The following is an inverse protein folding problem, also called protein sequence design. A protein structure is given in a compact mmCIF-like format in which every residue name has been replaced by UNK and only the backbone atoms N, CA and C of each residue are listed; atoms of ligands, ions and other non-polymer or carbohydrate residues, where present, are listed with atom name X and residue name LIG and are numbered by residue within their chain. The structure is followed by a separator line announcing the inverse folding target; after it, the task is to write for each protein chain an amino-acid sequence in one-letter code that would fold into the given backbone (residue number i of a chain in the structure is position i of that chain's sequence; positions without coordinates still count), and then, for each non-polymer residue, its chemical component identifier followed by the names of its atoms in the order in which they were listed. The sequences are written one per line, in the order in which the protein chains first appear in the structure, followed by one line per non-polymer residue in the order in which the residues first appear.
data_IF_805549475893
#
_entry.id   IF_805549475893
#
_cell.length_a   1.000
_cell.length_b   1.000
_cell.length_c   1.000
_cell.angle_alpha   90.00
_cell.angle_beta   90.00
_cell.angle_gamma   90.00
#
_symmetry.space_group_name_H-M   'P 1'
#
loop_
_entity.id
_entity.type
_entity.pdbx_description
1 polymer ?
#
# COMPACT_ATOMS: atom_id res chain seq x y z
N UNK A 1 -6.77 9.63 18.75
CA UNK A 1 -6.17 9.05 17.28
C UNK A 1 -5.98 7.98 17.22
N UNK A 2 -6.69 7.42 16.14
CA UNK A 2 -6.36 5.49 16.20
C UNK A 2 -5.26 5.79 14.69
N UNK A 3 -4.33 4.82 15.15
CA UNK A 3 -3.27 4.53 14.07
C UNK A 3 -3.80 3.63 13.13
N UNK A 4 -3.43 3.81 12.21
CA UNK A 4 -3.50 2.98 10.77
C UNK A 4 -3.24 1.75 10.83
N UNK A 5 -3.96 0.53 10.57
CA UNK A 5 -2.85 -1.05 11.28
C UNK A 5 -2.53 -1.69 10.25
N UNK A 6 -3.00 -1.24 8.96
CA UNK A 6 -2.84 -1.50 7.32
C UNK A 6 -0.80 -1.09 7.07
N UNK A 7 0.19 -1.74 7.20
CA UNK A 7 1.17 -1.44 6.85
C UNK A 7 1.53 -1.78 5.27
N UNK A 8 2.43 -1.54 4.45
CA UNK A 8 2.76 -1.62 3.45
C UNK A 8 4.30 -1.12 2.89
N UNK A 9 4.71 -2.50 1.75
CA UNK A 9 5.96 -2.45 1.39
C UNK A 9 6.03 -1.54 0.08
N UNK A 10 4.68 -0.80 -0.37
CA UNK A 10 4.69 0.06 -1.31
C UNK A 10 6.27 0.58 -2.49
N UNK A 11 6.63 1.20 -1.31
CA UNK A 11 7.88 2.30 -1.33
C UNK A 11 9.11 1.01 -1.95
N UNK A 12 9.46 -0.39 -1.77
CA UNK A 12 10.21 -1.08 -1.09
C UNK A 12 9.99 -1.75 -2.81
N UNK A 13 8.58 -1.70 -3.15
CA UNK A 13 7.87 -2.44 -3.88
C UNK A 13 8.14 -1.40 -5.40
N UNK A 14 8.00 -0.76 -5.14
CA UNK A 14 8.31 0.75 -6.37
C UNK A 14 9.78 0.67 -7.06
N UNK A 15 10.63 0.39 -5.89
CA UNK A 15 11.95 0.43 -5.80
C UNK A 15 12.50 -0.57 -7.12
N UNK A 16 12.19 -1.60 -5.98
CA UNK A 16 12.57 -2.74 -6.84
C UNK A 16 11.73 -3.48 -8.48
N UNK A 17 11.10 -2.48 -8.93
CA UNK A 17 10.61 -2.62 -10.32
C UNK A 17 10.42 -1.60 -11.30
N UNK A 18 11.91 -1.45 -11.11
CA UNK A 18 12.49 -0.50 -12.04
C UNK A 18 12.45 1.35 -11.54
N UNK A 19 12.30 1.44 -10.24
CA UNK A 19 12.73 2.43 -9.14
C UNK A 19 11.46 3.50 -9.89
N UNK A 20 9.95 2.89 -9.86
CA UNK A 20 8.66 3.35 -10.31
C UNK A 20 8.33 4.60 -9.15
N UNK A 21 8.21 5.81 -10.01
CA UNK A 21 7.73 6.76 -9.29
C UNK A 21 6.46 6.82 -8.69
N UNK A 22 6.16 7.77 -7.50
CA UNK A 22 4.77 7.57 -6.72
C UNK A 22 3.38 8.08 -7.90
N UNK A 23 3.86 8.91 -8.86
CA UNK A 23 3.29 9.13 -9.89
C UNK A 23 2.92 8.06 -11.06
N UNK A 24 3.92 7.36 -11.36
CA UNK A 24 3.52 6.34 -12.34
C UNK A 24 2.86 4.81 -11.48
N UNK A 25 2.90 4.91 -10.35
CA UNK A 25 2.00 3.87 -9.98
C UNK A 25 0.51 4.31 -9.65
N UNK A 26 0.30 5.98 -9.51
CA UNK A 26 -0.90 6.41 -9.06
C UNK A 26 -1.61 6.63 -10.45
N UNK A 27 -0.75 6.67 -12.04
CA UNK A 27 -1.91 6.40 -12.91
C UNK A 27 -1.88 5.34 -12.86
N UNK A 28 -1.15 4.00 -12.50
CA UNK A 28 -1.24 2.91 -13.18
C UNK A 28 -2.30 2.33 -12.58
N UNK A 29 -2.75 2.52 -11.29
CA UNK A 29 -4.34 2.36 -10.22
C UNK A 29 -5.02 3.03 -10.53
N UNK A 30 -4.75 4.29 -11.00
CA UNK A 30 -6.18 5.27 -11.17
C UNK A 30 -6.29 6.19 -9.75
N UNK A 31 -5.27 6.43 -8.84
CA UNK A 31 -5.89 7.30 -8.09
C UNK A 31 -4.43 8.70 -8.69
N UNK A 32 -4.68 9.13 -7.46
CA UNK A 32 -3.73 10.87 -7.49
C UNK A 32 -2.38 10.30 -6.61
N UNK A 33 -1.53 11.04 -6.94
CA UNK A 33 -0.03 10.57 -6.67
C UNK A 33 -0.07 11.21 -4.78
N UNK A 34 -0.96 11.77 -4.61
CA UNK A 34 -1.48 12.32 -3.46
C UNK A 34 -1.99 11.00 -2.67
N UNK A 35 -2.61 10.38 -3.02
CA UNK A 35 -3.42 9.08 -2.25
C UNK A 35 -2.19 8.10 -2.24
N UNK A 36 -1.05 8.15 -2.65
CA UNK A 36 0.15 7.05 -3.30
C UNK A 36 0.64 7.46 -2.18
N UNK A 37 1.03 8.38 -1.55
CA UNK A 37 2.22 9.24 -0.75
C UNK A 37 1.55 8.88 0.51
N UNK A 38 -0.24 9.36 0.43
CA UNK A 38 -0.44 8.77 2.29
C UNK A 38 -0.76 7.69 2.77
N UNK A 39 -0.57 6.65 1.52
CA UNK A 39 -0.64 5.13 1.67
C UNK A 39 0.60 4.91 2.15
N UNK A 40 1.98 5.60 1.72
CA UNK A 40 3.22 4.85 2.20
C UNK A 40 3.72 5.10 3.20
N UNK A 41 3.06 6.23 3.38
CA UNK A 41 3.07 6.98 4.90
C UNK A 41 2.08 6.10 6.11
N UNK A 42 1.57 5.06 5.95
CA UNK A 42 -0.08 4.62 6.66
C UNK A 42 -0.87 5.53 7.38
N UNK A 43 -1.01 6.91 6.31
CA UNK A 43 -1.93 7.58 6.18
C UNK A 43 -3.57 7.24 5.91
N UNK A 44 -3.34 6.66 5.06
CA UNK A 44 -4.51 6.14 4.46
C UNK A 44 -4.33 4.37 3.91
N UNK A 45 -5.63 4.08 4.40
CA UNK A 45 -5.90 2.69 4.20
C UNK A 45 -6.51 2.42 2.48
N UNK A 46 -6.02 1.55 1.43
CA UNK A 46 -6.98 1.53 0.59
C UNK A 46 -8.36 0.81 0.50
N UNK A 47 -9.24 0.67 -0.47
CA UNK A 47 -10.34 0.31 0.06
C UNK A 47 -9.53 -1.83 -0.85
N UNK A 48 -10.18 -2.61 -0.64
CA UNK A 48 -9.62 -3.48 -1.04
C UNK A 48 -9.54 -3.91 -2.28
N UNK A 49 -9.68 -3.44 -3.04
CA UNK A 49 -10.05 -3.23 -4.73
C UNK A 49 -8.55 -2.52 -5.10
N UNK A 50 -8.31 -1.59 -4.54
CA UNK A 50 -7.16 -0.59 -5.08
C UNK A 50 -5.96 -1.25 -4.49
N UNK A 51 -5.88 -1.97 -3.57
CA UNK A 51 -5.13 -2.60 -2.66
C UNK A 51 -4.95 -3.88 -3.40
N UNK A 52 -5.74 -4.96 -4.10
CA UNK A 52 -5.57 -5.64 -4.99
C UNK A 52 -4.75 -5.11 -6.11
N UNK A 53 -5.61 -4.01 -6.66
CA UNK A 53 -4.72 -3.74 -7.74
C UNK A 53 -3.20 -3.35 -7.98
N UNK A 54 -3.25 -2.98 -6.46
CA UNK A 54 -1.76 -1.97 -6.49
C UNK A 54 -0.63 -3.40 -6.54
N UNK A 55 -1.23 -4.23 -6.01
CA UNK A 55 -0.37 -5.80 -5.96
C UNK A 55 -0.40 -5.93 -6.71
N UNK A 56 -1.32 -6.36 -8.30
CA UNK A 56 -1.17 -6.70 -9.20
C UNK A 56 -0.37 -5.77 -10.21
N UNK A 57 0.22 -4.83 -10.14
CA UNK A 57 0.94 -3.79 -10.90
C UNK A 57 2.87 -3.94 -10.28
N UNK A 58 2.58 -5.09 -9.38
CA UNK A 58 3.87 -5.35 -8.62
C UNK A 58 3.81 -6.90 -9.04
N UNK A 59 2.76 -7.74 -9.26
CA UNK A 59 2.75 -9.00 -9.54
C UNK A 59 3.13 -9.80 -8.50
N UNK A 60 2.79 -9.28 -7.17
CA UNK A 60 2.98 -10.20 -6.02
C UNK A 60 1.67 -10.27 -5.17
N UNK A 61 1.38 -11.01 -4.69
CA UNK A 61 0.34 -11.44 -3.87
C UNK A 61 -0.01 -10.12 -2.57
N UNK A 62 -0.71 -10.25 -2.41
CA UNK A 62 -1.54 -9.73 -1.43
C UNK A 62 -0.69 -8.61 -0.05
N UNK A 63 -0.64 -9.74 0.45
CA UNK A 63 0.27 -10.15 1.57
C UNK A 63 1.61 -9.40 1.19
N UNK A 64 2.33 -9.67 0.08
CA UNK A 64 3.70 -9.12 0.33
C UNK A 64 3.23 -7.66 0.08
N UNK A 65 2.07 -6.91 -0.21
CA UNK A 65 2.28 -5.54 -0.34
C UNK A 65 2.07 -4.95 0.67
N UNK A 66 0.67 -5.43 1.20
CA UNK A 66 0.21 -5.00 2.55
C UNK A 66 0.17 -5.91 3.52
N UNK A 67 0.10 -5.29 4.63
CA UNK A 67 0.21 -6.18 6.41
C UNK A 67 -0.36 -5.34 7.08
N UNK A 68 -1.44 -6.47 7.92
CA UNK A 68 -2.12 -5.78 9.04
C UNK A 68 -1.49 -6.02 10.38
N UNK A 69 -1.26 -5.12 10.96
CA UNK A 69 -0.58 -5.18 12.59
C UNK A 69 -1.78 -5.07 13.87
N UNK A 70 -2.23 -6.16 14.32
CA UNK A 70 -3.58 -6.45 14.62
C UNK A 70 -2.61 -5.90 16.75
N UNK A 71 -3.69 -5.34 17.26
CA UNK A 71 -3.82 -4.56 18.82
C UNK A 71 -2.95 -5.63 19.39
N UNK A 72 -2.50 -5.62 19.97
CA UNK A 72 -1.35 -7.07 20.73
C UNK A 72 -2.59 -6.62 21.96
N UNK A 73 -3.04 -5.80 22.40
CA UNK A 73 -3.99 -6.21 23.53
C UNK A 73 -5.36 -6.77 23.07
N UNK A 74 -5.82 -6.59 22.13
CA UNK A 74 -6.62 -7.32 21.74
C UNK A 74 -6.48 -8.73 21.38
N UNK A 75 -5.12 -8.87 21.34
CA UNK A 75 -5.42 -10.52 20.69
C UNK A 75 -5.43 -11.50 21.50
N UNK A 76 -6.18 -12.28 20.65
CA UNK A 76 -6.90 -13.42 21.93
C UNK A 76 -5.99 -14.48 20.97
#
# INVERSE_FOLDING_TARGET
MEQNRIHNTIRTQRFLHGEMTQQELADKVGVTRQTIISMEKDKYSPSLELAFRIALVFGEPLEKVFSYEPDDKKAV
#
